data_IF_812945426643
#
_entry.id   IF_812945426643
#
_cell.length_a   1.000
_cell.length_b   1.000
_cell.length_c   1.000
_cell.angle_alpha   90.00
_cell.angle_beta   90.00
_cell.angle_gamma   90.00
#
_symmetry.space_group_name_H-M   'P 1'
#
loop_
_entity.id
_entity.type
_entity.pdbx_description
1 polymer ?
#
# COMPACT_ATOMS: atom_id res chain seq x y z
N UNK A 1 -43.13 -16.58 19.61
CA UNK A 1 -42.76 -15.75 20.53
C UNK A 1 -41.62 -15.17 21.19
N UNK A 2 -40.96 -13.87 21.29
CA UNK A 2 -39.45 -14.13 21.56
C UNK A 2 -39.91 -13.41 22.96
N UNK A 3 -39.11 -14.19 24.13
CA UNK A 3 -39.32 -13.88 25.66
C UNK A 3 -38.53 -11.89 25.76
N UNK A 4 -39.87 -11.49 26.59
CA UNK A 4 -39.07 -9.97 26.95
C UNK A 4 -38.33 -9.43 27.41
N UNK A 5 -37.23 -10.55 28.08
CA UNK A 5 -36.15 -9.90 28.26
C UNK A 5 -34.96 -9.96 26.80
N UNK A 6 -35.08 -10.89 25.87
CA UNK A 6 -34.77 -10.52 24.30
C UNK A 6 -34.84 -9.05 23.94
N UNK A 7 -36.01 -8.68 23.97
CA UNK A 7 -36.65 -7.32 23.21
C UNK A 7 -36.15 -6.34 23.94
N UNK A 8 -35.44 -6.18 25.76
CA UNK A 8 -34.88 -5.14 26.45
C UNK A 8 -33.55 -5.11 25.83
N UNK A 9 -33.09 -6.53 25.50
CA UNK A 9 -31.56 -6.27 24.80
C UNK A 9 -31.27 -5.87 23.34
N UNK A 10 -32.51 -5.90 22.51
CA UNK A 10 -32.46 -5.94 21.42
C UNK A 10 -32.69 -4.29 21.56
N UNK A 11 -33.01 -3.87 22.30
CA UNK A 11 -33.51 -2.03 21.89
C UNK A 11 -32.11 -1.57 22.63
N UNK A 12 -31.49 -2.18 23.69
CA UNK A 12 -30.37 -1.17 24.00
C UNK A 12 -29.38 -1.83 22.69
N UNK A 13 -29.41 -2.89 22.36
CA UNK A 13 -28.08 -2.78 20.95
C UNK A 13 -28.66 -1.69 20.05
N UNK A 14 -29.68 -2.24 19.51
CA UNK A 14 -30.66 -0.80 18.73
C UNK A 14 -29.94 0.74 18.97
N UNK A 15 -29.45 1.44 20.43
CA UNK A 15 -29.36 2.21 20.65
C UNK A 15 -28.01 2.51 20.44
N UNK A 16 -27.13 1.24 20.75
CA UNK A 16 -25.69 1.36 20.58
C UNK A 16 -25.35 1.02 18.94
N UNK A 17 -25.80 0.35 18.21
CA UNK A 17 -25.55 0.54 16.68
C UNK A 17 -26.24 1.77 15.90
N UNK A 18 -26.69 2.37 16.43
CA UNK A 18 -26.66 3.94 15.86
C UNK A 18 -25.49 4.71 16.10
N UNK A 19 -24.78 4.64 16.91
CA UNK A 19 -23.30 5.16 17.15
C UNK A 19 -22.03 4.34 16.15
N UNK A 20 -22.54 2.82 15.60
CA UNK A 20 -21.35 2.25 15.33
C UNK A 20 -21.18 2.88 14.30
N UNK A 21 -19.32 2.78 13.56
CA UNK A 21 -18.82 3.70 12.87
C UNK A 21 -17.77 2.35 12.12
N UNK A 22 -17.16 1.49 13.19
CA UNK A 22 -16.62 0.38 12.77
C UNK A 22 -16.42 -0.76 13.33
N UNK A 23 -16.71 -1.69 12.85
CA UNK A 23 -16.74 -3.27 12.66
C UNK A 23 -15.86 -3.83 12.76
N UNK A 24 -15.14 -4.90 13.36
CA UNK A 24 -14.30 -5.64 13.05
C UNK A 24 -14.66 -6.90 13.84
N UNK A 25 -14.38 -7.72 13.01
CA UNK A 25 -14.85 -9.54 12.96
C UNK A 25 -13.78 -10.27 12.93
N UNK A 26 -13.71 -10.73 13.70
CA UNK A 26 -11.98 -11.66 14.04
C UNK A 26 -12.84 -13.48 14.51
N UNK A 27 -12.59 -14.60 14.02
CA UNK A 27 -12.92 -15.93 14.20
C UNK A 27 -12.18 -16.38 16.02
N UNK A 28 -11.38 -16.32 16.28
CA UNK A 28 -10.82 -16.07 17.40
C UNK A 28 -11.52 -15.95 18.75
N UNK A 29 -12.61 -15.12 18.69
CA UNK A 29 -13.77 -14.43 19.39
C UNK A 29 -15.19 -14.69 18.93
N UNK A 30 -15.18 -15.32 18.13
CA UNK A 30 -16.89 -16.46 18.39
C UNK A 30 -16.57 -17.73 18.95
N UNK A 31 -16.26 -17.65 20.08
CA UNK A 31 -16.08 -18.37 21.18
C UNK A 31 -17.42 -18.16 21.86
N UNK A 32 -18.22 -18.91 20.81
CA UNK A 32 -19.87 -18.62 21.84
C UNK A 32 -20.27 -19.59 20.99
N UNK A 33 -20.68 -20.61 21.30
CA UNK A 33 -21.35 -21.85 21.49
C UNK A 33 -22.78 -21.01 21.15
N UNK A 34 -23.41 -20.50 20.45
CA UNK A 34 -24.89 -19.61 19.91
C UNK A 34 -25.20 -20.25 18.98
N UNK A 35 -25.81 -20.77 19.15
CA UNK A 35 -26.73 -21.37 17.96
C UNK A 35 -26.61 -20.51 16.85
N UNK A 36 -26.24 -20.56 15.65
CA UNK A 36 -26.37 -19.29 14.61
C UNK A 36 -28.00 -18.88 14.92
N UNK A 37 -28.70 -19.39 14.87
CA UNK A 37 -30.13 -19.22 15.53
C UNK A 37 -30.26 -18.35 15.92
N UNK A 38 -29.85 -18.12 17.16
CA UNK A 38 -29.67 -16.98 17.96
C UNK A 38 -28.56 -15.65 17.78
N UNK A 39 -28.17 -15.48 16.72
CA UNK A 39 -27.25 -14.42 16.18
C UNK A 39 -28.31 -14.13 14.73
N UNK A 40 -29.10 -13.99 14.05
CA UNK A 40 -30.09 -13.77 13.19
C UNK A 40 -30.54 -12.32 13.20
N UNK A 41 -30.53 -11.77 14.77
CA UNK A 41 -30.87 -10.64 14.80
C UNK A 41 -29.64 -9.60 15.13
N UNK A 42 -28.49 -9.84 15.33
CA UNK A 42 -27.26 -9.19 14.96
C UNK A 42 -26.86 -9.50 13.20
N UNK A 43 -27.63 -10.16 12.66
CA UNK A 43 -27.14 -10.29 11.23
C UNK A 43 -27.92 -9.01 10.24
N UNK A 44 -28.10 -7.96 11.02
CA UNK A 44 -28.58 -6.66 10.09
C UNK A 44 -27.76 -5.32 10.25
N UNK A 45 -26.92 -5.20 10.04
CA UNK A 45 -26.03 -4.25 10.43
C UNK A 45 -26.60 -3.57 8.79
N UNK A 46 -27.36 -3.87 8.24
CA UNK A 46 -28.00 -2.88 7.06
C UNK A 46 -28.58 -1.53 7.45
N UNK A 47 -28.96 -1.19 8.24
CA UNK A 47 -29.88 -0.43 9.20
C UNK A 47 -28.87 0.85 9.87
N UNK A 48 -27.11 0.23 9.84
CA UNK A 48 -26.89 1.09 11.00
C UNK A 48 -25.59 2.56 9.66
N UNK A 49 -26.63 3.55 10.07
CA UNK A 49 -26.29 5.01 9.41
C UNK A 49 -24.69 5.32 9.39
N UNK A 50 -23.94 4.55 10.13
CA UNK A 50 -22.59 5.36 10.31
C UNK A 50 -21.42 4.29 10.07
N UNK A 51 -21.87 3.20 10.05
CA UNK A 51 -20.70 2.04 9.31
C UNK A 51 -20.10 2.21 8.66
N UNK A 52 -18.85 2.79 8.59
CA UNK A 52 -17.94 2.62 7.33
C UNK A 52 -16.94 2.38 7.18
N UNK A 53 -16.21 1.48 8.36
CA UNK A 53 -15.47 0.71 8.62
C UNK A 53 -15.42 -0.91 8.54
N UNK A 54 -14.68 -1.43 8.23
CA UNK A 54 -14.89 -2.58 8.52
C UNK A 54 -13.64 -3.73 8.44
N UNK A 55 -12.85 -3.81 9.20
CA UNK A 55 -11.97 -4.85 9.58
C UNK A 55 -12.22 -6.66 9.69
N UNK A 56 -11.52 -7.03 8.87
CA UNK A 56 -11.64 -8.90 9.06
C UNK A 56 -10.21 -9.27 9.60
N UNK A 57 -9.74 -9.96 10.71
CA UNK A 57 -8.70 -11.06 10.46
C UNK A 57 -8.69 -12.14 10.16
N UNK A 58 -9.76 -12.82 9.41
CA UNK A 58 -10.09 -14.30 8.97
C UNK A 58 -11.12 -13.97 7.56
N UNK A 59 -10.32 -14.94 6.62
CA UNK A 59 -11.11 -15.02 5.34
C UNK A 59 -12.17 -14.79 5.23
N UNK A 60 -12.92 -14.86 6.01
CA UNK A 60 -14.79 -15.43 6.09
C UNK A 60 -15.31 -13.92 6.68
N UNK A 61 -16.01 -13.04 6.06
CA UNK A 61 -17.40 -12.75 6.03
C UNK A 61 -18.78 -13.86 5.73
N UNK A 62 -18.84 -13.69 7.03
CA UNK A 62 -20.42 -14.93 7.03
C UNK A 62 -21.45 -14.13 6.01
N UNK A 63 -21.68 -15.41 5.44
CA UNK A 63 -23.00 -14.89 4.30
C UNK A 63 -24.01 -14.31 4.41
N UNK A 64 -24.35 -14.47 6.19
CA UNK A 64 -25.15 -14.01 6.44
C UNK A 64 -25.47 -12.79 7.18
N UNK A 65 -24.20 -11.51 6.79
CA UNK A 65 -24.12 -10.67 7.67
C UNK A 65 -24.80 -9.77 6.40
N UNK A 66 -25.80 -9.05 6.63
CA UNK A 66 -26.21 -7.62 5.70
C UNK A 66 -25.29 -6.54 6.02
N UNK A 67 -24.15 -6.33 5.67
CA UNK A 67 -23.85 -4.72 5.74
C UNK A 67 -24.07 -3.86 5.07
N UNK A 68 -24.26 -2.50 5.14
CA UNK A 68 -24.14 -1.38 4.29
C UNK A 68 -23.54 -0.94 3.45
N UNK A 69 -23.20 -1.89 2.50
CA UNK A 69 -21.92 -1.51 1.54
C UNK A 69 -21.57 0.02 1.08
N UNK A 70 -22.95 0.39 0.78
CA UNK A 70 -22.69 1.58 0.14
C UNK A 70 -22.20 2.50 0.80
N UNK A 71 -22.41 2.15 2.57
CA UNK A 71 -21.59 3.63 3.29
C UNK A 71 -20.04 3.58 2.95
N UNK A 72 -19.92 1.88 2.98
CA UNK A 72 -18.39 1.55 3.15
C UNK A 72 -17.11 2.39 2.86
N UNK A 73 -16.75 3.07 3.37
CA UNK A 73 -15.24 4.03 2.97
C UNK A 73 -13.91 3.54 3.41
N UNK A 74 -13.98 1.92 4.48
CA UNK A 74 -12.60 1.83 4.64
C UNK A 74 -12.64 0.04 5.06
N UNK A 75 -12.00 -0.67 4.31
CA UNK A 75 -12.04 -2.10 4.38
C UNK A 75 -10.47 -2.47 4.61
N UNK A 76 -10.35 -3.07 5.74
CA UNK A 76 -8.81 -4.03 5.64
C UNK A 76 -9.37 -5.15 6.62
N UNK A 77 -8.19 -6.70 5.48
CA UNK A 77 -8.62 -7.86 6.31
C UNK A 77 -7.82 -8.81 5.55
N UNK A 78 -9.16 -10.09 5.80
CA UNK A 78 -8.25 -11.41 4.84
C UNK A 78 -9.62 -11.49 3.76
N UNK A 79 -9.67 -12.14 2.59
CA UNK A 79 -10.52 -12.11 1.81
C UNK A 79 -9.81 -13.34 0.48
N UNK A 80 -11.25 -14.50 0.20
CA UNK A 80 -10.95 -15.06 -0.50
C UNK A 80 -11.08 -14.13 -1.82
N UNK A 81 -10.02 -14.69 -3.33
CA UNK A 81 -10.15 -13.91 -4.20
C UNK A 81 -12.01 -13.27 -4.75
N UNK A 82 -13.00 -14.43 -4.44
CA UNK A 82 -14.22 -14.30 -5.03
C UNK A 82 -15.06 -13.38 -3.70
N UNK A 83 -14.70 -13.12 -2.71
CA UNK A 83 -15.24 -12.18 -1.97
C UNK A 83 -14.55 -10.77 -1.93
N UNK A 84 -13.68 -11.15 -2.24
CA UNK A 84 -12.84 -9.30 -2.61
C UNK A 84 -13.94 -9.00 -3.76
N UNK A 85 -14.24 -9.90 -5.08
CA UNK A 85 -14.57 -8.65 -6.28
C UNK A 85 -15.76 -8.53 -5.62
N UNK A 86 -16.77 -9.62 -5.13
CA UNK A 86 -17.89 -8.83 -4.54
C UNK A 86 -18.20 -8.44 -3.74
N UNK A 87 -17.02 -7.46 -2.68
CA UNK A 87 -16.92 -6.43 -2.25
C UNK A 87 -16.84 -5.48 -2.63
N UNK A 88 -16.27 -5.56 -3.79
CA UNK A 88 -15.75 -4.02 -4.57
C UNK A 88 -16.81 -3.63 -5.48
N UNK A 89 -17.37 -4.68 -5.59
CA UNK A 89 -18.73 -4.06 -6.52
C UNK A 89 -19.51 -3.72 -5.61
N UNK A 90 -19.86 -4.38 -4.58
CA UNK A 90 -20.90 -3.65 -3.08
C UNK A 90 -20.45 -2.48 -2.94
N UNK A 91 -19.14 -1.56 -3.00
CA UNK A 91 -18.77 -0.78 -1.83
C UNK A 91 -18.55 0.66 -3.15
N UNK A 92 -18.87 1.09 -4.06
CA UNK A 92 -18.52 1.94 -4.51
C UNK A 92 -18.08 3.21 -4.25
N UNK A 93 -18.44 3.22 -2.86
CA UNK A 93 -17.48 4.81 -1.41
C UNK A 93 -16.07 4.09 -0.72
N UNK A 94 -16.07 3.07 -1.58
CA UNK A 94 -14.37 3.00 -0.73
C UNK A 94 -12.99 3.89 -1.33
N UNK A 95 -12.70 4.26 -0.15
CA UNK A 95 -11.58 4.98 -0.40
C UNK A 95 -10.37 4.43 0.20
N UNK A 96 -10.30 3.68 1.12
CA UNK A 96 -9.12 2.49 1.77
C UNK A 96 -9.37 1.00 1.46
N UNK A 97 -8.53 0.48 0.75
CA UNK A 97 -8.72 -1.03 0.80
C UNK A 97 -7.44 -1.45 1.15
N UNK A 98 -7.83 -2.36 2.12
CA UNK A 98 -6.37 -2.51 2.49
C UNK A 98 -6.16 -4.85 2.76
N UNK A 99 -6.02 -5.08 1.64
CA UNK A 99 -5.69 -6.45 1.48
C UNK A 99 -4.56 -7.14 2.97
N UNK A 100 -5.08 -7.99 3.69
CA UNK A 100 -3.92 -8.88 4.50
C UNK A 100 -3.41 -10.30 4.15
N UNK A 101 -4.36 -11.21 4.36
CA UNK A 101 -4.10 -12.07 3.29
C UNK A 101 -5.19 -12.65 2.16
N UNK A 102 -4.83 -13.19 1.66
CA UNK A 102 -6.09 -13.60 -0.06
C UNK A 102 -5.52 -15.07 0.27
N UNK A 103 -6.67 -15.83 0.21
CA UNK A 103 -6.35 -17.58 -0.21
C UNK A 103 -6.94 -18.20 -1.50
N UNK A 104 -6.48 -18.38 -2.62
CA UNK A 104 -6.79 -18.74 -3.62
C UNK A 104 -7.36 -20.44 -3.10
N UNK A 105 -8.22 -20.74 -3.42
CA UNK A 105 -9.08 -21.61 -3.29
C UNK A 105 -8.88 -22.71 -4.27
N UNK A 106 -8.09 -23.68 -4.35
CA UNK A 106 -7.29 -24.52 -5.38
C UNK A 106 -8.16 -24.27 -6.84
N UNK A 107 -9.02 -23.48 -7.05
CA UNK A 107 -10.17 -23.65 -8.30
C UNK A 107 -9.43 -22.50 -9.55
N UNK A 108 -9.07 -22.97 -10.53
CA UNK A 108 -8.80 -21.89 -11.70
C UNK A 108 -10.32 -21.90 -12.38
N UNK A 109 -11.07 -21.88 -11.73
CA UNK A 109 -12.53 -20.90 -11.86
C UNK A 109 -11.87 -19.15 -12.41
N UNK A 110 -12.62 -19.18 -13.60
CA UNK A 110 -12.66 -17.68 -14.44
C UNK A 110 -12.83 -16.70 -13.97
N UNK A 111 -13.05 -16.14 -12.38
CA UNK A 111 -13.77 -15.42 -11.61
C UNK A 111 -12.88 -14.17 -12.48
N UNK A 112 -11.71 -13.99 -13.37
CA UNK A 112 -11.26 -12.86 -13.65
C UNK A 112 -11.80 -12.91 -15.21
N UNK A 113 -13.02 -12.92 -15.82
CA UNK A 113 -13.51 -12.67 -16.80
C UNK A 113 -14.77 -11.48 -16.29
N UNK A 114 -15.16 -11.28 -15.14
CA UNK A 114 -15.70 -10.28 -14.77
C UNK A 114 -14.90 -8.84 -15.22
N UNK A 115 -15.11 -7.65 -15.19
CA UNK A 115 -15.16 -6.26 -15.52
C UNK A 115 -14.73 -6.42 -13.52
N UNK A 116 -13.46 -6.04 -13.59
CA UNK A 116 -14.22 -4.97 -11.90
C UNK A 116 -14.88 -3.84 -12.23
N UNK A 117 -15.12 -3.64 -10.76
CA UNK A 117 -16.18 -2.40 -10.95
C UNK A 117 -15.22 -0.92 -10.77
N UNK A 118 -15.28 0.47 -11.17
CA UNK A 118 -14.84 1.48 -11.19
C UNK A 118 -14.47 2.15 -9.83
N UNK A 119 -13.33 1.85 -8.90
CA UNK A 119 -13.56 2.44 -7.53
C UNK A 119 -13.05 4.04 -7.32
N UNK A 120 -14.02 5.01 -8.36
CA UNK A 120 -13.41 6.19 -8.37
C UNK A 120 -13.01 7.20 -7.11
N UNK A 121 -13.59 6.42 -5.81
CA UNK A 121 -12.84 7.44 -4.86
C UNK A 121 -11.81 6.39 -3.77
N UNK A 122 -11.42 5.31 -4.55
CA UNK A 122 -10.11 4.65 -4.07
C UNK A 122 -9.12 5.84 -4.29
N UNK A 123 -8.48 5.72 -2.57
CA UNK A 123 -7.19 6.89 -2.47
C UNK A 123 -6.19 5.90 -1.98
N UNK A 124 -6.41 5.11 -1.76
CA UNK A 124 -5.26 3.83 -0.38
C UNK A 124 -5.62 2.89 -1.53
N UNK A 125 -4.67 2.00 -1.70
CA UNK A 125 -4.60 0.46 -2.13
C UNK A 125 -3.61 -0.41 -1.73
N UNK A 126 -3.58 -1.20 -0.57
CA UNK A 126 -3.16 -1.86 -0.25
C UNK A 126 -2.71 -3.08 -0.38
N UNK A 127 -1.93 -3.74 -0.66
CA UNK A 127 -1.29 -5.21 -1.36
C UNK A 127 -0.50 -5.77 -0.60
N UNK A 128 -0.28 -5.38 0.88
CA UNK A 128 0.72 -6.01 1.51
C UNK A 128 0.19 -7.51 2.19
N UNK A 129 0.50 -8.41 1.23
CA UNK A 129 0.39 -9.70 1.17
C UNK A 129 1.17 -10.86 1.08
N UNK A 130 1.55 -12.18 2.21
CA UNK A 130 1.82 -13.71 1.59
C UNK A 130 0.75 -13.56 0.50
N UNK A 131 0.89 -13.17 -0.65
CA UNK A 131 0.61 -14.19 -2.29
C UNK A 131 1.16 -15.75 -2.24
N UNK A 132 1.24 -16.19 -1.42
CA UNK A 132 1.11 -17.75 -1.72
C UNK A 132 0.63 -17.91 -2.74
N UNK A 133 0.90 -18.51 -4.20
CA UNK A 133 -0.02 -18.92 -4.93
C UNK A 133 -1.33 -18.33 -5.83
N UNK A 134 -1.39 -17.31 -5.80
CA UNK A 134 -2.09 -16.49 -6.17
C UNK A 134 -1.44 -15.22 -7.17
N UNK A 135 -1.63 -15.47 -8.58
CA UNK A 135 -1.12 -13.83 -8.88
C UNK A 135 -2.55 -12.94 -9.17
N UNK A 136 -2.47 -11.82 -8.03
CA UNK A 136 -3.33 -10.91 -7.90
C UNK A 136 -3.22 -10.58 -9.58
N UNK A 137 -4.50 -10.31 -9.99
CA UNK A 137 -4.38 -9.61 -11.43
C UNK A 137 -4.34 -8.18 -11.99
N UNK A 138 -3.20 -7.98 -11.21
CA UNK A 138 -3.11 -6.49 -11.19
C UNK A 138 -3.49 -5.66 -12.72
N UNK A 139 -2.91 -6.42 -13.73
CA UNK A 139 -3.07 -6.30 -15.05
C UNK A 139 -4.61 -5.88 -15.31
N UNK A 140 -5.46 -6.48 -14.50
CA UNK A 140 -6.52 -6.73 -14.94
C UNK A 140 -7.47 -5.59 -14.12
N UNK A 141 -7.13 -4.54 -13.16
CA UNK A 141 -7.69 -3.27 -12.36
C UNK A 141 -7.88 -2.59 -13.42
N UNK A 142 -8.98 -1.74 -12.81
CA UNK A 142 -9.61 -0.77 -14.02
C UNK A 142 -8.48 0.65 -13.58
N UNK A 143 -8.67 1.79 -14.88
CA UNK A 143 -7.99 3.07 -13.77
C UNK A 143 -8.71 3.56 -12.31
N UNK A 144 -7.73 3.96 -11.90
CA UNK A 144 -8.11 4.34 -10.58
C UNK A 144 -7.84 5.88 -10.00
N UNK A 145 -9.00 6.48 -10.90
CA UNK A 145 -8.89 7.74 -10.82
C UNK A 145 -8.25 8.95 -9.69
N UNK A 146 -8.62 8.26 -8.27
CA UNK A 146 -8.44 9.18 -7.20
C UNK A 146 -6.98 8.14 -6.43
N UNK A 147 -6.71 7.31 -6.94
CA UNK A 147 -5.48 6.12 -6.15
C UNK A 147 -4.24 7.32 -5.83
N UNK A 148 -3.66 7.61 -4.83
CA UNK A 148 -2.46 8.53 -4.48
C UNK A 148 -1.56 7.71 -3.23
N UNK A 149 -1.86 6.44 -2.72
CA UNK A 149 -1.20 5.77 -2.12
C UNK A 149 -1.55 4.34 -2.62
N UNK A 150 -0.36 3.54 -3.08
CA UNK A 150 0.09 2.16 -3.59
C UNK A 150 0.80 1.97 -2.59
N UNK A 151 0.52 0.47 -1.60
CA UNK A 151 1.69 -0.31 -1.21
C UNK A 151 1.31 -1.77 -1.48
N UNK A 152 2.64 -2.81 -1.55
CA UNK A 152 2.82 -3.67 -2.18
C UNK A 152 3.71 -4.33 -1.44
N UNK A 153 3.34 -5.45 -0.60
CA UNK A 153 4.23 -6.13 -0.08
C UNK A 153 4.21 -7.87 -0.65
N UNK A 154 5.37 -8.48 -0.87
CA UNK A 154 5.05 -9.81 -1.59
C UNK A 154 6.38 -10.86 -1.00
N UNK A 155 6.24 -11.35 0.11
CA UNK A 155 7.34 -12.44 0.97
C UNK A 155 7.38 -13.78 -0.13
N UNK A 156 6.42 -14.04 -1.45
CA UNK A 156 6.25 -15.29 -2.27
C UNK A 156 7.29 -14.47 -3.28
N UNK A 157 8.32 -15.70 -4.14
CA UNK A 157 9.33 -15.44 -4.77
C UNK A 157 8.19 -16.06 -6.39
N UNK A 158 7.02 -16.34 -6.23
CA UNK A 158 6.69 -17.12 -7.41
C UNK A 158 5.28 -16.61 -7.64
N UNK A 159 4.33 -16.45 -6.96
CA UNK A 159 2.71 -15.75 -7.00
C UNK A 159 2.97 -14.30 -7.41
N UNK A 160 3.89 -13.20 -7.64
CA UNK A 160 3.74 -11.91 -7.78
C UNK A 160 3.87 -11.83 -9.03
N UNK A 161 2.79 -10.89 -9.89
CA UNK A 161 3.68 -10.89 -11.11
C UNK A 161 3.90 -9.54 -11.82
N UNK A 162 4.94 -9.13 -11.63
CA UNK A 162 6.26 -8.39 -11.76
C UNK A 162 5.42 -7.45 -12.99
N UNK A 163 5.63 -7.92 -13.97
CA UNK A 163 4.73 -7.64 -15.60
C UNK A 163 3.24 -7.07 -15.25
N UNK A 164 2.54 -7.19 -14.31
CA UNK A 164 1.47 -6.95 -13.64
C UNK A 164 1.51 -5.61 -12.97
N UNK A 165 2.18 -5.84 -11.96
CA UNK A 165 2.43 -4.34 -11.38
C UNK A 165 2.76 -3.20 -12.58
N UNK A 166 3.24 -4.05 -13.43
CA UNK A 166 4.48 -2.95 -14.29
C UNK A 166 3.13 -2.18 -15.32
N UNK A 167 2.46 -3.16 -15.44
CA UNK A 167 0.81 -2.75 -16.06
C UNK A 167 0.01 -1.85 -15.00
N UNK A 168 -0.45 -2.22 -14.17
CA UNK A 168 -0.64 -1.48 -13.18
C UNK A 168 -0.45 -0.36 -12.70
N UNK A 169 1.00 -0.25 -13.10
CA UNK A 169 1.27 1.32 -12.67
C UNK A 169 1.36 2.76 -13.84
N UNK A 170 1.53 1.75 -15.33
CA UNK A 170 1.27 2.33 -16.61
C UNK A 170 -0.03 3.02 -16.78
N UNK A 171 -0.76 2.04 -16.27
CA UNK A 171 -2.33 2.89 -16.17
C UNK A 171 -2.33 3.90 -15.44
N UNK A 172 -2.17 3.93 -13.89
CA UNK A 172 -2.47 4.31 -12.20
C UNK A 172 -1.43 5.24 -12.10
N UNK A 173 -0.16 5.15 -12.82
CA UNK A 173 1.09 5.92 -12.02
C UNK A 173 1.36 6.94 -12.18
N UNK A 174 0.35 7.79 -12.38
CA UNK A 174 0.28 9.48 -12.78
C UNK A 174 -0.26 10.14 -11.41
N UNK A 175 -0.91 9.37 -10.57
CA UNK A 175 -2.00 9.70 -9.97
C UNK A 175 -1.36 9.62 -8.40
N UNK A 176 -0.50 8.36 -8.54
CA UNK A 176 0.68 7.78 -7.48
C UNK A 176 1.55 9.22 -6.64
N UNK A 177 1.01 9.35 -5.45
CA UNK A 177 1.94 10.42 -4.18
C UNK A 177 3.14 9.40 -3.73
N UNK A 178 2.11 8.57 -3.20
CA UNK A 178 3.23 7.66 -1.84
C UNK A 178 3.18 5.91 -3.07
N UNK A 179 4.20 6.16 -2.81
CA UNK A 179 4.67 4.37 -3.21
C UNK A 179 5.77 3.84 -2.48
N UNK A 180 5.20 2.69 -1.88
CA UNK A 180 5.83 2.05 -0.93
C UNK A 180 5.80 0.14 -1.58
N UNK A 181 6.92 0.00 -1.46
CA UNK A 181 7.05 -1.69 -2.19
C UNK A 181 8.28 -2.38 -0.90
N UNK A 182 7.91 -3.98 -0.61
CA UNK A 182 8.27 -4.86 -0.21
C UNK A 182 8.64 -6.33 -1.04
N UNK A 183 8.97 -5.92 -2.22
CA UNK A 183 8.73 -7.23 -3.12
C UNK A 183 9.89 -7.99 -3.41
N UNK A 184 9.64 -9.22 -2.61
CA UNK A 184 10.98 -10.27 -3.07
C UNK A 184 11.16 -10.33 -4.38
N UNK A 185 12.82 -10.20 -4.27
CA UNK A 185 13.38 -10.53 -5.18
C UNK A 185 13.22 -9.74 -6.97
N UNK A 186 13.03 -8.64 -6.32
CA UNK A 186 12.77 -7.82 -7.18
C UNK A 186 14.28 -7.39 -8.14
N UNK A 187 14.38 -7.44 -9.10
CA UNK A 187 16.12 -6.95 -9.64
C UNK A 187 15.43 -5.38 -10.08
N UNK A 188 16.70 -4.46 -9.98
CA UNK A 188 16.79 -3.04 -9.97
C UNK A 188 16.50 -2.64 -11.49
N UNK A 189 16.25 -3.50 -12.76
CA UNK A 189 15.54 -3.13 -13.52
C UNK A 189 13.72 -3.04 -13.62
N UNK A 190 13.62 -3.69 -13.09
CA UNK A 190 11.72 -3.55 -12.93
C UNK A 190 11.55 -2.57 -12.46
N UNK A 191 12.12 -2.57 -10.68
CA UNK A 191 12.03 -1.31 -9.65
C UNK A 191 12.45 -0.04 -10.88
N UNK A 192 13.45 -0.17 -11.79
CA UNK A 192 13.47 1.51 -12.43
C UNK A 192 12.57 1.63 -12.90
N UNK A 193 11.65 0.30 -14.24
CA UNK A 193 10.62 0.40 -14.45
C UNK A 193 9.65 0.80 -13.74
N UNK A 194 9.00 0.36 -13.18
CA UNK A 194 7.94 0.89 -12.15
C UNK A 194 8.23 2.49 -11.31
N UNK A 195 9.26 2.82 -11.52
CA UNK A 195 9.03 4.39 -10.65
C UNK A 195 9.15 5.24 -11.89
N UNK A 196 9.67 4.75 -13.31
CA UNK A 196 9.26 5.66 -14.63
C UNK A 196 7.90 6.22 -14.98
N UNK A 197 7.05 4.91 -14.54
CA UNK A 197 5.51 4.93 -14.60
C UNK A 197 4.98 5.37 -13.40
N UNK A 198 5.74 6.35 -12.34
CA UNK A 198 4.84 7.10 -11.33
C UNK A 198 5.41 8.38 -11.13
N UNK A 199 6.07 9.28 -11.79
CA UNK A 199 6.42 10.51 -12.17
C UNK A 199 6.23 11.82 -10.83
N UNK A 200 4.60 11.36 -10.44
CA UNK A 200 4.33 12.01 -9.35
C UNK A 200 4.70 11.34 -7.90
N UNK A 201 5.14 10.86 -7.49
CA UNK A 201 5.66 9.95 -6.48
C UNK A 201 6.70 11.02 -5.88
N UNK A 202 6.10 11.50 -4.41
CA UNK A 202 6.64 12.13 -3.48
C UNK A 202 7.17 11.50 -2.48
N UNK A 203 6.77 10.46 -1.55
CA UNK A 203 7.18 9.33 -0.83
C UNK A 203 7.62 8.36 -1.80
N UNK A 204 8.96 7.31 -1.22
CA UNK A 204 9.26 6.33 -1.75
C UNK A 204 9.54 5.70 -0.74
N UNK A 205 9.15 4.57 -0.48
CA UNK A 205 9.46 3.59 0.67
C UNK A 205 9.95 2.42 -0.07
N UNK A 206 11.58 1.80 0.24
CA UNK A 206 11.18 0.59 -0.52
C UNK A 206 11.98 -0.34 0.64
N UNK A 207 11.38 -1.64 1.02
CA UNK A 207 11.67 -2.48 1.67
C UNK A 207 12.40 -3.05 1.02
N UNK A 208 13.91 -3.81 1.06
CA UNK A 208 14.83 -4.65 0.31
C UNK A 208 15.21 -6.19 1.64
N UNK A 209 14.61 -6.09 2.94
CA UNK A 209 14.81 -6.87 3.71
C UNK A 209 14.80 -8.34 3.34
N UNK A 210 13.72 -8.65 2.61
CA UNK A 210 13.81 -10.10 1.81
C UNK A 210 13.76 -10.24 0.56
N UNK A 211 14.82 -9.11 -0.07
CA UNK A 211 15.42 -9.24 -1.68
C UNK A 211 16.87 -9.93 -1.68
N UNK A 212 16.74 -10.79 -2.34
CA UNK A 212 18.27 -11.39 -2.47
C UNK A 212 19.30 -10.71 -3.75
N UNK A 213 18.43 -10.19 -4.66
CA UNK A 213 18.71 -9.91 -5.81
C UNK A 213 19.45 -7.84 -5.54
N UNK A 214 18.58 -7.44 -4.10
CA UNK A 214 19.38 -6.33 -3.72
C UNK A 214 19.09 -4.81 -4.61
N UNK A 215 17.81 -4.79 -5.16
CA UNK A 215 17.74 -3.72 -5.85
C UNK A 215 18.28 -2.42 -5.77
N UNK A 216 18.19 -2.04 -4.52
CA UNK A 216 18.98 -1.07 -3.98
C UNK A 216 20.46 -0.58 -3.93
N UNK A 217 21.16 -0.22 -4.84
CA UNK A 217 22.33 -0.45 -5.38
C UNK A 217 23.11 0.58 -5.69
N UNK A 218 24.19 1.38 -5.78
CA UNK A 218 24.60 2.50 -6.68
C UNK A 218 24.04 2.71 -8.23
N UNK A 219 23.79 2.05 -8.83
CA UNK A 219 22.79 2.34 -10.16
C UNK A 219 21.63 2.48 -10.40
N UNK A 220 21.16 1.84 -9.19
CA UNK A 220 19.81 2.50 -8.35
C UNK A 220 19.77 3.93 -8.26
N UNK A 221 20.53 4.58 -7.21
CA UNK A 221 21.02 5.47 -6.88
C UNK A 221 21.13 6.69 -8.06
N UNK A 222 22.01 6.27 -8.58
CA UNK A 222 22.30 6.91 -9.88
C UNK A 222 21.34 7.36 -10.80
N UNK A 223 20.24 6.69 -10.94
CA UNK A 223 19.04 6.70 -11.89
C UNK A 223 18.05 7.69 -11.08
N UNK A 224 18.10 7.87 -9.42
CA UNK A 224 17.50 9.33 -8.77
C UNK A 224 18.18 10.14 -8.87
N UNK A 225 19.19 10.18 -9.50
CA UNK A 225 20.37 11.61 -9.81
C UNK A 225 19.92 12.15 -10.81
N UNK A 226 19.58 13.69 -10.36
CA UNK A 226 18.97 14.72 -10.95
C UNK A 226 20.24 15.56 -12.12
N UNK A 227 20.67 15.14 -13.11
CA UNK A 227 21.57 15.37 -13.58
C UNK A 227 21.41 17.17 -14.50
N UNK A 228 21.80 18.13 -14.09
CA UNK A 228 21.76 19.71 -15.28
C UNK A 228 21.38 19.05 -16.26
N UNK A 229 21.08 19.70 -17.40
CA UNK A 229 20.52 19.65 -19.05
C UNK A 229 20.15 18.33 -19.25
N UNK A 230 19.95 17.15 -18.16
CA UNK A 230 18.92 16.06 -18.90
C UNK A 230 17.47 16.61 -18.38
N UNK A 231 16.90 15.79 -19.53
CA UNK A 231 15.29 16.02 -19.17
C UNK A 231 14.54 15.56 -18.76
N UNK A 232 15.52 13.84 -18.37
CA UNK A 232 13.81 13.14 -17.19
C UNK A 232 14.81 12.82 -15.94
N UNK A 233 14.45 13.24 -15.14
CA UNK A 233 15.16 12.64 -13.77
C UNK A 233 13.95 11.78 -13.47
N UNK A 234 14.10 10.33 -12.82
CA UNK A 234 12.73 9.11 -12.25
C UNK A 234 12.78 10.04 -10.73
N UNK A 235 11.00 10.01 -10.82
CA UNK A 235 10.23 10.75 -9.70
C UNK A 235 10.63 12.01 -9.40
N UNK A 236 10.44 12.97 -10.42
CA UNK A 236 11.59 14.44 -9.64
C UNK A 236 10.31 14.94 -8.61
N UNK A 237 9.55 14.53 -8.39
CA UNK A 237 8.74 15.08 -7.25
C UNK A 237 9.11 14.45 -6.00
N UNK A 238 10.07 13.43 -5.32
CA UNK A 238 10.49 13.03 -4.42
C UNK A 238 10.86 13.94 -3.56
N UNK A 239 10.37 13.72 -2.12
CA UNK A 239 10.45 14.79 -1.22
C UNK A 239 10.99 13.52 0.07
N UNK A 240 10.67 12.52 -0.20
CA UNK A 240 11.08 11.77 1.03
C UNK A 240 11.50 10.31 0.37
N UNK A 241 12.41 10.02 1.01
CA UNK A 241 13.04 8.55 0.31
C UNK A 241 13.48 7.66 2.06
N UNK A 242 12.65 6.49 2.13
CA UNK A 242 12.98 5.53 2.89
C UNK A 242 13.29 4.45 2.44
N UNK A 243 14.55 3.84 2.61
CA UNK A 243 15.01 2.44 2.25
C UNK A 243 15.45 1.63 3.40
N UNK A 244 14.87 0.60 3.68
CA UNK A 244 15.20 -0.70 4.69
C UNK A 244 15.75 -2.04 4.13
N UNK A 245 16.68 -2.33 4.85
CA UNK A 245 17.02 -4.10 4.58
C UNK A 245 18.38 -4.00 4.25
N UNK A 246 18.59 -5.08 3.33
CA UNK A 246 19.75 -5.48 3.03
C UNK A 246 20.24 -4.38 1.34
N UNK A 247 20.98 -3.80 1.92
CA UNK A 247 21.18 -2.29 1.28
C UNK A 247 22.59 -2.66 0.75
N UNK A 248 23.19 -2.39 -0.45
CA UNK A 248 24.53 -2.00 -0.92
C UNK A 248 25.02 -1.04 -2.04
N UNK A 249 25.30 0.33 -1.30
CA UNK A 249 25.77 1.43 -2.52
C UNK A 249 27.15 1.54 -1.34
N UNK A 250 28.06 2.50 -2.34
CA UNK A 250 28.90 3.35 -2.40
C UNK A 250 28.65 4.72 -1.29
N UNK A 251 29.52 5.56 0.03
CA UNK A 251 28.68 6.64 0.09
C UNK A 251 28.68 7.98 -1.08
N UNK A 252 30.13 7.45 -1.74
CA UNK A 252 29.70 8.15 -3.29
C UNK A 252 28.63 8.53 -3.90
N UNK A 253 27.96 7.46 -4.27
CA UNK A 253 26.74 7.20 -4.91
C UNK A 253 25.38 8.00 -3.87
N UNK A 254 25.15 7.36 -2.74
CA UNK A 254 24.02 8.22 -1.74
C UNK A 254 24.34 9.48 -1.69
N UNK A 255 25.63 9.99 -1.57
CA UNK A 255 25.84 11.69 -1.51
C UNK A 255 25.64 12.38 -2.66
N UNK A 256 26.22 12.02 -4.23
CA UNK A 256 25.51 12.45 -4.98
C UNK A 256 24.56 12.64 -5.51
N UNK A 257 23.17 11.33 -4.99
CA UNK A 257 21.79 11.48 -5.52
C UNK A 257 21.39 12.26 -4.21
N UNK A 258 21.83 12.97 -2.96
CA UNK A 258 21.30 13.39 -2.21
C UNK A 258 21.71 14.68 -2.55
N UNK A 259 22.61 14.79 -3.48
CA UNK A 259 23.49 16.68 -3.35
C UNK A 259 22.43 17.26 -4.62
N UNK A 260 22.23 16.44 -5.80
CA UNK A 260 21.93 16.56 -6.87
C UNK A 260 19.88 16.66 -6.52
N UNK A 261 19.55 17.07 -5.64
CA UNK A 261 18.00 16.74 -5.12
C UNK A 261 18.03 17.59 -3.80
N UNK A 262 18.93 18.07 -3.56
CA UNK A 262 19.01 18.87 -2.15
C UNK A 262 19.31 20.39 -2.20
N UNK A 263 20.58 21.26 -3.63
CA UNK A 263 20.28 22.15 -3.53
C UNK A 263 19.45 22.84 -3.85
N UNK A 264 18.67 24.10 -3.47
CA UNK A 264 18.19 24.56 -4.35
C UNK A 264 18.38 24.93 -5.71
N UNK A 265 17.32 24.51 -6.55
CA UNK A 265 17.60 25.01 -7.95
C UNK A 265 17.44 26.35 -8.09
N UNK A 266 18.62 26.98 -9.04
CA UNK A 266 18.35 28.27 -9.24
C UNK A 266 17.04 28.59 -10.06
N UNK A 267 16.39 29.93 -9.90
CA UNK A 267 15.26 30.37 -10.59
C UNK A 267 14.89 30.05 -12.22
N UNK A 268 15.76 30.17 -12.54
CA UNK A 268 15.79 29.73 -14.16
C UNK A 268 16.03 28.48 -14.44
N UNK A 269 16.44 27.21 -13.66
CA UNK A 269 15.83 25.86 -13.57
C UNK A 269 14.27 25.37 -13.66
N UNK A 270 13.61 26.12 -12.73
CA UNK A 270 12.44 25.96 -12.51
C UNK A 270 11.08 25.92 -13.35
N UNK A 271 11.83 26.93 -14.67
CA UNK A 271 10.85 26.95 -16.07
C UNK A 271 10.50 25.90 -16.50
N UNK A 272 11.20 24.66 -16.82
CA UNK A 272 11.11 23.54 -17.35
C UNK A 272 10.78 21.99 -16.64
N UNK A 273 10.05 21.90 -15.58
CA UNK A 273 9.75 21.03 -14.83
C UNK A 273 10.16 21.02 -13.86
N UNK A 274 9.75 21.28 -12.50
CA UNK A 274 10.75 21.51 -11.44
C UNK A 274 10.43 20.44 -10.37
N UNK A 275 11.92 19.48 -10.86
CA UNK A 275 12.04 18.83 -9.41
C UNK A 275 12.23 18.90 -8.06
N UNK A 276 11.53 18.40 -7.37
CA UNK A 276 11.31 18.47 -5.88
C UNK A 276 12.82 18.48 -5.31
N UNK A 277 12.66 19.44 -4.13
CA UNK A 277 13.88 19.15 -3.21
C UNK A 277 13.42 18.12 -2.58
N UNK A 278 14.34 17.35 -1.96
CA UNK A 278 14.59 16.06 -1.15
C UNK A 278 14.67 16.83 0.00
N UNK A 279 13.73 16.46 0.84
CA UNK A 279 13.12 16.87 2.34
C UNK A 279 13.75 15.84 3.53
N UNK A 280 13.68 14.35 3.49
CA UNK A 280 14.08 13.93 4.53
C UNK A 280 14.30 12.74 3.49
N UNK A 281 15.42 11.57 4.12
CA UNK A 281 15.93 10.49 3.97
C UNK A 281 16.41 9.11 5.25
N UNK A 282 15.53 8.12 4.87
CA UNK A 282 15.91 7.35 6.32
C UNK A 282 16.32 5.94 5.50
N UNK A 283 17.34 5.86 6.15
CA UNK A 283 17.83 4.29 5.53
C UNK A 283 17.93 3.86 6.78
N UNK A 284 17.56 2.48 6.95
CA UNK A 284 17.53 1.49 7.88
C UNK A 284 18.06 -0.01 7.21
N UNK A 285 18.98 0.01 7.91
CA UNK A 285 20.29 -1.56 7.05
C UNK A 285 20.58 -2.25 8.29
N UNK A 286 19.92 -3.85 7.91
CA UNK A 286 19.96 -4.87 9.07
C UNK A 286 21.88 -5.11 8.70
N UNK A 287 22.51 -4.99 8.19
CA UNK A 287 23.94 -5.54 8.20
C UNK A 287 24.54 -3.75 8.09
N UNK A 288 25.85 -3.37 8.94
CA UNK A 288 26.41 -2.42 9.28
C UNK A 288 27.33 -2.20 7.76
N UNK A 289 26.56 -1.16 6.63
CA UNK A 289 26.76 -0.40 6.07
C UNK A 289 27.94 0.18 6.53
N UNK A 290 29.37 -0.03 6.42
CA UNK A 290 30.53 0.66 6.50
C UNK A 290 30.69 2.16 5.98
N UNK A 291 30.00 2.98 6.93
CA UNK A 291 29.45 4.29 6.42
C UNK A 291 30.86 5.05 6.74
N UNK A 292 31.31 5.32 5.28
CA UNK A 292 32.61 6.19 5.64
C UNK A 292 32.60 6.69 6.97
N UNK A 293 33.56 7.49 7.38
CA UNK A 293 33.88 8.70 8.43
C UNK A 293 33.54 9.91 7.99
N UNK A 294 34.03 10.02 6.49
CA UNK A 294 33.05 10.82 5.92
C UNK A 294 32.16 11.61 5.58
N UNK A 295 31.15 10.35 5.31
CA UNK A 295 30.07 10.52 5.44
C UNK A 295 29.05 10.74 6.68
N UNK A 296 29.39 10.09 7.81
CA UNK A 296 29.15 10.81 8.93
C UNK A 296 29.30 12.44 9.67
N UNK A 297 30.38 12.33 8.92
CA UNK A 297 31.08 14.48 9.38
C UNK A 297 30.15 15.36 8.08
N UNK A 298 29.67 14.90 7.43
CA UNK A 298 29.00 15.44 5.95
C UNK A 298 27.45 15.71 6.33
N UNK A 299 26.98 14.56 7.05
CA UNK A 299 25.16 14.67 7.71
C UNK A 299 24.94 15.66 8.34
N UNK A 300 25.63 15.81 9.58
CA UNK A 300 25.21 17.12 10.23
C UNK A 300 25.18 18.58 9.45
N UNK A 301 26.28 19.07 9.12
CA UNK A 301 26.13 19.88 7.46
C UNK A 301 24.62 20.09 6.94
N UNK A 302 24.42 18.99 6.40
CA UNK A 302 22.71 19.04 5.71
C UNK A 302 21.80 18.93 6.51
N UNK A 303 22.28 18.64 7.54
CA UNK A 303 20.79 18.69 8.73
C UNK A 303 20.66 20.57 9.23
N UNK A 304 21.86 20.88 9.40
CA UNK A 304 21.41 22.89 9.23
C UNK A 304 21.11 23.45 8.05
N UNK A 305 20.67 22.79 6.66
CA UNK A 305 19.95 23.24 5.51
C UNK A 305 18.59 22.79 5.17
N UNK A 306 17.94 22.23 6.39
CA UNK A 306 16.95 21.83 6.62
C UNK A 306 16.74 19.85 6.15
N UNK A 307 18.01 19.14 6.20
CA UNK A 307 17.18 17.59 5.50
C UNK A 307 17.50 16.87 7.12
N UNK A 308 16.16 16.26 7.35
CA UNK A 308 16.86 15.34 8.00
C UNK A 308 16.90 13.64 7.61
N UNK A 309 17.44 13.75 7.40
CA UNK A 309 18.67 12.21 7.29
C UNK A 309 18.60 11.46 8.55
N UNK A 310 18.06 10.34 8.90
CA UNK A 310 18.11 9.52 9.99
C UNK A 310 18.78 8.14 9.15
N UNK A 311 19.73 7.67 9.77
CA UNK A 311 20.44 6.03 9.69
C UNK A 311 20.40 5.54 10.59
N UNK A 312 19.32 4.36 10.88
CA UNK A 312 19.50 3.20 12.00
C UNK A 312 20.07 2.03 11.27
N UNK A 313 21.20 1.49 12.04
CA UNK A 313 21.64 0.58 12.40
C UNK A 313 21.18 -0.54 13.37
#
# INVERSE_FOLDING_TARGET
MMPLSMHFYMNEIRGCLFRLSSLHLSATKIDVQLNIEELAPLACYSSVPRLSTIKTSEPFIPKFLTLPWEQITFWEGTTDERTWFDMLEKTPNLRTCSFTKVYTLGHQDPIFTRPLPILKYLEVLDLTQDLRSSSFPLETMPVLPSLKCLRVTSDDISGFSQEGLASFLSKNGLGIETLKLCIRDTAKEDLVSWLNHTPTVTELDIDSSSCIARPVNDRFLGELVCRLGQSSCMIPKLKLLRLKGDILFFDHAFLLMIYSRWRPFSTEETINGTTSRLQTVHIICSHWVRMNADLTARLPSLRNQSLRAMIQS
#
